data_IF_589927202399
#
_entry.id   IF_589927202399
#
_cell.length_a   1.000
_cell.length_b   1.000
_cell.length_c   1.000
_cell.angle_alpha   90.00
_cell.angle_beta   90.00
_cell.angle_gamma   90.00
#
_symmetry.space_group_name_H-M   'P 1'
#
loop_
_entity.id
_entity.type
_entity.pdbx_description
1 polymer ?
#
# COMPACT_ATOMS: atom_id res chain seq x y z
N UNK A 1 19.88 -20.74 -4.11
CA UNK A 1 21.33 -20.76 -4.21
C UNK A 1 21.45 -19.82 -5.47
N UNK A 2 20.97 -19.63 -6.35
CA UNK A 2 21.06 -19.39 -8.37
C UNK A 2 20.85 -18.04 -7.71
N UNK A 3 19.36 -17.49 -6.98
CA UNK A 3 19.16 -16.09 -7.11
C UNK A 3 20.10 -15.43 -5.83
N UNK A 4 21.15 -15.90 -5.25
CA UNK A 4 22.13 -15.05 -4.48
C UNK A 4 23.18 -14.70 -5.26
N UNK A 5 23.50 -15.64 -5.86
CA UNK A 5 24.66 -15.09 -7.23
C UNK A 5 24.00 -14.14 -8.41
N UNK A 6 23.24 -13.97 -8.12
CA UNK A 6 22.70 -12.74 -9.16
C UNK A 6 22.30 -11.01 -8.16
N UNK A 7 22.67 -11.22 -6.47
CA UNK A 7 22.50 -10.41 -5.79
C UNK A 7 23.63 -9.53 -5.24
N UNK A 8 23.50 -8.50 -5.08
CA UNK A 8 24.39 -7.94 -4.80
C UNK A 8 24.21 -7.78 -3.14
N UNK A 9 24.95 -8.32 -1.75
CA UNK A 9 24.54 -7.68 -0.68
C UNK A 9 25.19 -6.64 -0.17
N UNK A 10 24.35 -5.72 1.07
CA UNK A 10 25.32 -4.54 1.98
C UNK A 10 24.60 -4.68 3.14
N UNK A 11 25.39 -4.77 3.82
CA UNK A 11 25.28 -4.42 5.20
C UNK A 11 25.79 -2.92 5.63
N UNK A 12 25.00 -2.50 7.02
CA UNK A 12 24.99 -1.20 7.09
C UNK A 12 24.34 -1.08 8.54
N UNK A 13 24.59 -0.28 9.11
CA UNK A 13 24.01 0.39 10.44
C UNK A 13 23.03 0.64 9.99
N UNK A 14 21.97 0.52 11.03
CA UNK A 14 20.19 0.87 11.25
C UNK A 14 19.91 2.06 11.21
N UNK A 15 19.72 3.17 11.11
CA UNK A 15 19.18 4.47 11.43
C UNK A 15 17.48 4.42 12.39
N UNK A 16 18.20 5.36 13.08
CA UNK A 16 16.84 5.57 13.79
C UNK A 16 17.25 5.47 15.49
N UNK A 17 16.10 6.10 16.58
CA UNK A 17 16.19 6.21 17.81
C UNK A 17 16.87 4.08 18.13
N UNK A 18 17.86 3.89 18.55
CA UNK A 18 18.39 2.48 19.21
C UNK A 18 19.58 3.01 20.13
N UNK A 19 19.28 1.57 20.67
CA UNK A 19 20.45 2.17 21.78
C UNK A 19 21.90 1.64 21.41
N UNK A 20 23.15 1.52 21.87
CA UNK A 20 24.49 1.29 21.62
C UNK A 20 24.71 -0.03 20.49
N UNK A 21 23.75 -0.89 20.79
CA UNK A 21 24.12 -2.37 19.33
C UNK A 21 23.33 -1.48 18.15
N UNK A 22 22.64 -0.65 18.22
CA UNK A 22 21.98 -0.13 16.71
C UNK A 22 23.47 0.56 15.72
N UNK A 23 24.04 1.36 17.00
CA UNK A 23 24.96 1.80 16.73
C UNK A 23 26.34 1.54 16.45
N UNK A 24 27.04 0.59 16.84
CA UNK A 24 28.06 -0.31 17.05
C UNK A 24 27.66 -1.52 15.67
N UNK A 25 27.25 -2.07 15.52
CA UNK A 25 26.64 -3.38 14.94
C UNK A 25 25.80 -3.20 13.63
N UNK A 26 26.88 -3.69 12.58
CA UNK A 26 26.03 -3.51 11.22
C UNK A 26 25.27 -4.60 10.90
N UNK A 27 24.22 -4.47 11.60
CA UNK A 27 22.89 -5.93 11.54
C UNK A 27 22.19 -5.83 10.39
N UNK A 28 21.72 -4.69 10.04
CA UNK A 28 20.99 -4.07 8.97
C UNK A 28 21.06 -5.22 7.65
N UNK A 29 20.64 -5.16 6.89
CA UNK A 29 20.83 -5.96 5.36
C UNK A 29 20.58 -5.31 4.29
N UNK A 30 21.34 -5.27 3.02
CA UNK A 30 20.36 -4.65 2.12
C UNK A 30 20.26 -5.44 0.87
N UNK A 31 19.81 -6.33 -0.02
CA UNK A 31 19.70 -7.29 -1.04
C UNK A 31 19.40 -6.41 -2.12
N UNK A 32 20.23 -6.67 -2.89
CA UNK A 32 20.08 -5.87 -4.62
C UNK A 32 19.89 -6.88 -5.51
N UNK A 33 18.80 -6.96 -6.04
CA UNK A 33 19.04 -7.78 -7.66
C UNK A 33 19.29 -7.57 -8.65
N UNK A 34 20.35 -7.68 -9.22
CA UNK A 34 21.14 -6.92 -10.53
C UNK A 34 20.58 -6.87 -11.68
N UNK A 35 19.71 -8.13 -12.26
CA UNK A 35 19.17 -8.37 -13.05
C UNK A 35 18.14 -7.10 -13.43
N UNK A 36 17.22 -7.23 -11.90
CA UNK A 36 15.95 -6.50 -12.15
C UNK A 36 15.87 -5.09 -12.12
N UNK A 37 17.00 -4.89 -10.59
CA UNK A 37 17.19 -3.64 -9.72
C UNK A 37 15.91 -3.81 -8.75
N UNK A 38 15.43 -5.26 -8.36
CA UNK A 38 14.86 -4.76 -7.23
C UNK A 38 15.88 -5.08 -6.02
N UNK A 39 15.06 -4.41 -4.87
CA UNK A 39 16.23 -3.92 -3.75
C UNK A 39 14.79 -4.66 -2.23
N UNK A 40 15.72 -5.48 -1.27
CA UNK A 40 15.13 -5.37 -0.18
C UNK A 40 16.36 -4.91 0.56
N UNK A 41 15.26 -4.45 1.74
CA UNK A 41 16.17 -3.92 2.90
C UNK A 41 15.47 -4.69 4.39
N UNK A 42 16.05 -4.77 5.24
CA UNK A 42 15.76 -5.31 6.88
C UNK A 42 16.48 -5.00 7.89
N UNK A 43 16.37 -4.61 8.42
CA UNK A 43 16.94 -3.91 9.98
C UNK A 43 16.24 -4.34 11.05
N UNK A 44 14.97 -5.22 11.28
CA UNK A 44 14.58 -5.05 12.14
C UNK A 44 14.88 -6.30 13.14
N UNK A 45 16.03 -6.95 13.12
CA UNK A 45 16.50 -8.22 14.22
C UNK A 45 18.04 -7.65 14.46
N UNK A 46 18.44 -8.39 15.82
CA UNK A 46 19.46 -8.10 16.50
C UNK A 46 21.14 -9.04 14.90
N UNK A 47 20.02 -10.15 14.90
CA UNK A 47 21.44 -11.19 13.88
C UNK A 47 21.10 -10.74 12.54
N UNK A 48 22.36 -10.28 12.25
CA UNK A 48 22.86 -9.68 10.96
C UNK A 48 22.15 -11.00 9.77
N UNK A 49 22.17 -12.56 10.25
CA UNK A 49 21.92 -13.57 9.33
C UNK A 49 20.47 -13.76 9.58
N UNK A 50 19.64 -13.55 10.36
CA UNK A 50 18.42 -13.23 10.38
C UNK A 50 17.73 -12.15 9.55
N UNK A 51 18.22 -11.16 9.71
CA UNK A 51 18.12 -10.09 8.80
C UNK A 51 18.03 -10.20 7.36
N UNK A 52 19.36 -11.10 6.80
CA UNK A 52 19.50 -11.80 5.54
C UNK A 52 18.75 -12.41 4.80
N UNK A 53 18.11 -13.49 6.02
CA UNK A 53 17.09 -14.48 5.86
C UNK A 53 15.48 -13.74 5.34
N UNK A 54 15.42 -12.90 6.07
CA UNK A 54 14.26 -11.83 5.81
C UNK A 54 14.06 -11.17 4.66
N UNK A 55 15.21 -10.78 4.75
CA UNK A 55 15.45 -9.71 3.09
C UNK A 55 15.25 -10.75 2.11
N UNK A 56 16.04 -11.84 1.82
CA UNK A 56 16.11 -12.68 0.93
C UNK A 56 14.37 -13.22 0.72
N UNK A 57 13.62 -13.56 1.61
CA UNK A 57 12.37 -13.57 1.58
C UNK A 57 11.36 -12.42 1.50
N UNK A 58 11.75 -11.31 1.56
CA UNK A 58 11.38 -10.56 1.12
C UNK A 58 11.06 -9.66 -0.70
N UNK A 59 12.85 -10.28 -1.33
CA UNK A 59 12.92 -10.18 -2.02
C UNK A 59 12.69 -10.95 -2.89
N UNK A 60 12.70 -12.20 -2.38
CA UNK A 60 11.36 -13.03 -3.28
C UNK A 60 10.20 -12.83 -3.40
N UNK A 61 9.31 -12.55 -2.68
CA UNK A 61 8.41 -12.05 -3.10
C UNK A 61 8.29 -11.21 -3.87
N UNK A 62 8.99 -10.10 -3.87
CA UNK A 62 8.84 -8.39 -4.71
C UNK A 62 9.55 -9.05 -5.97
N UNK A 63 10.21 -9.93 -6.24
CA UNK A 63 10.41 -10.43 -7.33
C UNK A 63 9.00 -11.54 -8.17
N UNK A 64 8.64 -12.24 -7.13
CA UNK A 64 7.26 -12.59 -7.70
C UNK A 64 6.13 -12.04 -8.45
N UNK A 65 5.80 -11.03 -7.54
CA UNK A 65 5.06 -9.90 -7.74
C UNK A 65 5.10 -9.54 -9.01
N UNK A 66 6.20 -9.09 -9.28
CA UNK A 66 6.29 -8.25 -11.05
C UNK A 66 6.06 -9.49 -12.26
N UNK A 67 6.09 -10.76 -12.11
CA UNK A 67 5.70 -11.65 -12.75
C UNK A 67 4.53 -12.05 -12.39
N UNK A 68 3.38 -11.65 -11.48
CA UNK A 68 1.98 -11.85 -11.88
C UNK A 68 1.42 -10.48 -12.61
N UNK A 69 0.62 -11.11 -13.34
CA UNK A 69 -0.29 -10.68 -14.18
C UNK A 69 -1.76 -10.17 -13.93
N UNK A 70 -2.25 -8.91 -13.61
CA UNK A 70 -2.98 -8.75 -12.81
C UNK A 70 -4.04 -8.95 -14.07
N UNK A 71 -5.20 -9.67 -13.25
CA UNK A 71 -6.24 -9.92 -14.39
C UNK A 71 -7.02 -8.71 -15.07
N UNK A 72 -7.69 -8.82 -16.43
CA UNK A 72 -8.15 -7.75 -16.88
C UNK A 72 -9.50 -7.37 -16.33
N UNK A 73 -9.52 -5.87 -15.98
CA UNK A 73 -10.60 -5.58 -15.53
C UNK A 73 -11.84 -5.66 -16.52
N UNK A 74 -12.75 -6.30 -15.94
CA UNK A 74 -13.96 -6.37 -16.96
C UNK A 74 -15.09 -5.22 -16.23
N UNK A 75 -15.51 -3.98 -16.96
CA UNK A 75 -16.52 -3.47 -16.69
C UNK A 75 -17.85 -3.96 -16.14
N UNK A 76 -18.30 -3.96 -15.39
CA UNK A 76 -19.16 -4.88 -14.90
C UNK A 76 -20.58 -3.07 -14.51
N UNK A 77 -21.74 -3.34 -15.35
CA UNK A 77 -22.82 -2.54 -15.45
C UNK A 77 -23.29 -2.17 -13.70
N UNK A 78 -23.10 -1.04 -13.39
CA UNK A 78 -23.62 -0.76 -11.96
C UNK A 78 -25.46 -1.25 -11.85
N UNK A 79 -25.53 -2.63 -10.55
CA UNK A 79 -26.61 -2.97 -10.59
C UNK A 79 -27.86 -2.30 -10.17
N UNK A 80 -29.31 -2.35 -10.49
CA UNK A 80 -30.52 -1.37 -10.13
C UNK A 80 -30.38 -1.25 -8.94
N UNK A 81 -30.59 -1.62 -7.81
CA UNK A 81 -30.47 -1.99 -6.26
C UNK A 81 -29.80 -0.68 -6.03
N UNK A 82 -28.16 -0.09 -6.93
CA UNK A 82 -27.18 0.97 -6.36
C UNK A 82 -27.66 2.01 -6.73
N UNK A 83 -28.20 1.93 -8.05
CA UNK A 83 -28.82 3.06 -8.76
C UNK A 83 -29.92 3.75 -7.64
N UNK A 84 -31.32 3.21 -7.40
CA UNK A 84 -32.01 3.78 -6.79
C UNK A 84 -32.14 4.09 -5.70
N UNK A 85 -30.61 3.43 -5.06
CA UNK A 85 -30.45 4.11 -3.39
C UNK A 85 -29.08 5.27 -3.90
N UNK A 86 -29.06 5.66 -4.82
CA UNK A 86 -28.49 6.69 -5.02
C UNK A 86 -29.35 8.35 -5.51
N UNK A 87 -30.39 7.67 -6.13
CA UNK A 87 -31.95 8.33 -6.34
C UNK A 87 -32.42 9.00 -5.40
N UNK A 88 -32.71 7.70 -4.51
CA UNK A 88 -33.14 8.41 -3.11
C UNK A 88 -32.59 8.75 -2.24
N UNK A 89 -31.00 8.77 -1.93
CA UNK A 89 -30.26 9.89 -1.60
C UNK A 89 -30.62 11.24 -2.19
N UNK A 90 -30.33 11.45 -2.94
CA UNK A 90 -30.39 12.44 -4.18
C UNK A 90 -31.84 13.57 -3.67
N UNK A 91 -32.88 12.64 -4.01
CA UNK A 91 -33.97 12.80 -3.17
C UNK A 91 -34.51 13.17 -1.93
N UNK A 92 -33.61 12.88 -0.95
CA UNK A 92 -33.98 13.29 0.34
C UNK A 92 -33.00 14.55 0.15
N UNK A 93 -32.13 14.62 -0.21
CA UNK A 93 -31.11 15.72 -0.37
C UNK A 93 -32.08 17.02 -1.14
N UNK A 94 -32.50 16.70 -2.06
CA UNK A 94 -33.49 17.68 -2.73
C UNK A 94 -34.49 18.65 -1.69
N UNK A 95 -35.17 17.05 -1.07
CA UNK A 95 -36.06 17.46 -0.57
C UNK A 95 -35.69 18.41 1.04
N UNK A 96 -34.64 18.16 1.68
CA UNK A 96 -34.09 19.07 2.66
C UNK A 96 -33.72 20.25 2.43
N UNK A 97 -33.48 21.04 0.63
CA UNK A 97 -32.56 21.94 0.27
C UNK A 97 -33.94 23.18 0.07
N UNK A 98 -35.00 22.07 -0.22
CA UNK A 98 -36.43 23.19 -0.44
C UNK A 98 -37.16 23.60 1.12
N UNK A 99 -36.80 22.52 1.73
CA UNK A 99 -37.08 22.97 2.90
C UNK A 99 -36.63 24.64 3.91
N UNK A 100 -35.03 24.57 3.68
CA UNK A 100 -34.19 25.80 3.87
C UNK A 100 -35.10 27.06 3.34
N UNK A 101 -35.56 27.10 1.66
CA UNK A 101 -36.13 28.64 1.40
C UNK A 101 -37.15 28.81 2.10
N UNK A 102 -37.05 30.33 1.88
CA UNK A 102 -38.23 30.91 2.94
C UNK A 102 -39.39 30.74 2.03
N UNK A 103 -40.19 30.45 2.84
CA UNK A 103 -41.63 30.62 2.43
C UNK A 103 -42.18 31.59 1.84
N UNK A 104 -42.39 30.84 0.46
CA UNK A 104 -43.10 31.95 -0.25
C UNK A 104 -44.45 32.26 0.54
N UNK A 105 -44.66 33.71 1.06
CA UNK A 105 -45.66 34.16 1.68
C UNK A 105 -46.61 34.76 0.14
N UNK A 106 -47.39 33.54 0.20
CA UNK A 106 -48.98 34.17 -1.25
C UNK A 106 -49.38 35.06 -0.81
N UNK A 107 -49.25 36.20 -1.76
CA UNK A 107 -49.76 37.35 -2.01
C UNK A 107 -51.18 36.84 -1.21
N UNK A 108 -51.73 37.27 -0.08
CA UNK A 108 -52.98 37.24 0.54
C UNK A 108 -53.21 38.61 0.67
N UNK A 109 -53.56 39.39 -0.44
CA UNK A 109 -53.86 41.02 -0.11
C UNK A 109 -55.63 40.74 0.45
#
# INVERSE_FOLDING_TARGET
>A
EKLLNECYIDTFRAGGKGGQHVNKTESAVRITHLPTGTIATCQDERSQLQNKRKCLNQLRSKLAALYVRPKKRIPTRRPKAAKEKILREKKIHSTKKKLRNKPELGDNC
#
